data_IF_158396268787
#
_entry.id   IF_158396268787
#
_cell.length_a   1.000
_cell.length_b   1.000
_cell.length_c   1.000
_cell.angle_alpha   90.00
_cell.angle_beta   90.00
_cell.angle_gamma   90.00
#
_symmetry.space_group_name_H-M   'P 1'
#
loop_
_entity.id
_entity.type
_entity.pdbx_description
1 polymer ?
#
# COMPACT_ATOMS: atom_id res chain seq x y z
N UNK A 1 16.72 7.19 11.13
CA UNK A 1 15.55 5.83 11.39
C UNK A 1 14.72 5.59 9.87
N UNK A 2 13.38 6.34 10.04
CA UNK A 2 12.79 6.52 8.71
C UNK A 2 13.23 6.41 7.28
N UNK A 3 13.82 7.03 6.72
CA UNK A 3 14.72 7.04 5.35
C UNK A 3 15.41 5.82 5.03
N UNK A 4 15.96 5.05 5.86
CA UNK A 4 16.66 3.41 6.21
C UNK A 4 15.17 2.39 5.88
N UNK A 5 14.54 2.59 6.33
CA UNK A 5 12.99 1.86 5.87
C UNK A 5 12.67 2.11 4.17
N UNK A 6 12.75 3.05 4.13
CA UNK A 6 12.30 3.57 2.19
C UNK A 6 13.14 2.79 1.60
N UNK A 7 12.37 2.09 0.53
CA UNK A 7 12.36 1.04 -0.77
C UNK A 7 12.01 1.97 -1.93
N UNK A 8 12.45 2.76 -2.16
CA UNK A 8 11.57 3.98 -3.23
C UNK A 8 12.50 3.32 -4.52
N UNK A 9 11.62 3.22 -5.62
CA UNK A 9 12.46 2.77 -6.72
C UNK A 9 13.04 4.55 -7.11
N UNK A 10 12.65 5.09 -6.80
CA UNK A 10 13.46 6.93 -6.85
C UNK A 10 14.22 7.03 -6.01
N UNK A 11 15.55 6.91 -6.56
CA UNK A 11 16.86 7.21 -5.79
C UNK A 11 17.20 8.03 -5.48
N UNK A 12 16.61 9.65 -5.69
CA UNK A 12 16.17 11.33 -5.44
C UNK A 12 16.14 11.05 -4.16
N UNK A 13 14.95 10.32 -3.53
CA UNK A 13 14.51 10.24 -1.73
C UNK A 13 15.73 9.89 -1.00
N UNK A 14 16.72 8.80 -1.25
CA UNK A 14 17.77 9.12 -0.38
C UNK A 14 18.96 8.96 -0.63
N UNK A 15 19.62 8.98 -1.66
CA UNK A 15 20.78 8.94 -1.83
C UNK A 15 21.88 9.88 -1.45
N UNK A 16 21.39 11.24 -0.42
CA UNK A 16 22.12 11.86 0.23
C UNK A 16 22.23 11.83 1.45
N UNK A 17 21.42 11.08 2.03
CA UNK A 17 21.11 10.74 3.09
C UNK A 17 21.68 9.18 3.88
N UNK A 18 22.40 9.82 4.96
CA UNK A 18 22.89 8.46 5.92
C UNK A 18 21.82 7.38 5.93
N UNK A 19 21.84 6.05 5.65
CA UNK A 19 21.16 5.21 6.08
C UNK A 19 21.48 3.68 6.53
N UNK A 20 21.23 3.40 7.41
CA UNK A 20 21.34 1.87 8.09
C UNK A 20 21.12 0.68 7.39
N UNK A 21 22.44 0.03 7.25
CA UNK A 21 22.03 -1.39 6.04
C UNK A 21 20.84 -2.43 6.28
N UNK A 22 19.85 -2.06 6.59
CA UNK A 22 18.55 -3.20 7.43
C UNK A 22 18.73 -4.35 6.07
N UNK A 23 18.52 -5.64 6.52
CA UNK A 23 17.82 -6.57 5.62
C UNK A 23 16.79 -5.90 4.92
N UNK A 24 17.07 -6.30 3.41
CA UNK A 24 16.05 -6.35 2.49
C UNK A 24 15.41 -7.48 1.89
N UNK A 25 14.30 -7.55 0.95
CA UNK A 25 13.50 -8.96 0.62
C UNK A 25 12.99 -8.56 -0.49
N UNK A 26 12.93 -9.03 -1.58
CA UNK A 26 12.10 -9.22 -2.71
C UNK A 26 10.70 -9.61 -2.59
N UNK A 27 10.17 -8.41 -2.97
CA UNK A 27 8.57 -8.45 -2.66
C UNK A 27 7.86 -9.27 -3.86
N UNK A 28 6.67 -10.44 -3.55
CA UNK A 28 6.24 -11.10 -4.68
C UNK A 28 5.16 -10.70 -5.02
N UNK A 29 5.05 -9.46 -5.97
CA UNK A 29 3.46 -9.13 -6.49
C UNK A 29 3.39 -10.00 -7.25
N UNK A 30 2.13 -9.65 -7.10
CA UNK A 30 1.19 -10.75 -8.00
C UNK A 30 0.54 -9.87 -9.35
N UNK A 31 1.15 -10.47 -10.64
CA UNK A 31 0.86 -9.76 -11.70
C UNK A 31 -0.93 -10.50 -12.19
N UNK A 32 -1.40 -9.60 -12.75
CA UNK A 32 -3.25 -9.63 -13.09
C UNK A 32 -3.61 -9.72 -14.57
N UNK A 33 -3.96 -10.44 -15.52
CA UNK A 33 -5.22 -11.40 -14.38
C UNK A 33 -4.73 -12.27 -13.66
N UNK A 34 -5.09 -13.17 -12.77
CA UNK A 34 -4.69 -14.48 -12.06
C UNK A 34 -4.83 -15.46 -12.63
N UNK A 35 -4.60 -15.97 -13.37
CA UNK A 35 -4.46 -17.22 -14.41
C UNK A 35 -3.48 -18.32 -13.82
N UNK A 36 -3.67 -19.21 -14.42
CA UNK A 36 -2.64 -20.57 -14.50
C UNK A 36 -1.49 -19.86 -13.95
N UNK A 37 -0.43 -19.14 -14.52
CA UNK A 37 0.99 -19.27 -14.85
C UNK A 37 0.90 -18.33 -14.06
N UNK A 38 0.35 -17.17 -14.18
CA UNK A 38 0.41 -15.86 -13.09
C UNK A 38 0.66 -16.36 -11.74
N UNK A 39 0.04 -17.57 -11.22
CA UNK A 39 -0.04 -17.87 -9.69
C UNK A 39 0.93 -19.07 -10.18
N UNK A 40 1.49 -19.63 -10.83
CA UNK A 40 2.97 -20.61 -10.35
C UNK A 40 3.96 -19.25 -10.40
N UNK A 41 4.04 -18.21 -10.89
CA UNK A 41 5.27 -16.65 -10.76
C UNK A 41 5.03 -16.65 -9.68
N UNK A 42 3.98 -16.25 -9.07
CA UNK A 42 3.66 -15.02 -7.97
C UNK A 42 4.00 -16.48 -6.55
N UNK A 43 3.80 -17.74 -6.63
CA UNK A 43 4.12 -18.88 -6.06
C UNK A 43 5.85 -19.01 -5.72
N UNK A 44 6.35 -18.80 -7.15
CA UNK A 44 8.01 -18.62 -7.00
C UNK A 44 8.45 -17.71 -6.31
N UNK A 45 7.90 -16.75 -6.89
CA UNK A 45 8.26 -15.34 -5.83
C UNK A 45 8.37 -15.49 -4.60
N UNK A 46 7.25 -15.68 -4.20
CA UNK A 46 6.84 -16.08 -2.70
C UNK A 46 7.96 -17.11 -2.13
N UNK A 47 8.37 -18.20 -2.18
CA UNK A 47 9.23 -19.18 -2.08
C UNK A 47 10.79 -18.90 -1.97
N UNK A 48 11.28 -17.72 -2.78
CA UNK A 48 12.25 -17.04 -3.28
C UNK A 48 12.54 -15.91 -1.54
N UNK A 49 11.19 -15.09 -1.37
CA UNK A 49 11.13 -14.01 -0.55
C UNK A 49 11.42 -14.90 0.71
N UNK A 50 10.48 -15.72 1.32
CA UNK A 50 10.60 -16.46 2.40
C UNK A 50 12.25 -17.17 2.82
N UNK A 51 12.70 -17.96 1.00
CA UNK A 51 13.81 -17.68 1.70
C UNK A 51 15.06 -16.68 1.84
N UNK A 52 14.86 -15.44 1.51
CA UNK A 52 15.50 -14.42 2.12
C UNK A 52 15.28 -14.01 2.97
N UNK A 53 14.02 -13.82 3.35
CA UNK A 53 13.37 -13.59 4.66
C UNK A 53 14.08 -14.64 6.57
N UNK A 54 14.16 -15.73 5.42
CA UNK A 54 15.01 -16.79 6.74
C UNK A 54 16.76 -16.65 6.54
N UNK A 55 17.39 -16.21 5.61
CA UNK A 55 18.52 -16.34 5.55
C UNK A 55 19.08 -14.78 6.02
N UNK A 56 18.49 -13.89 6.06
CA UNK A 56 18.62 -12.62 6.93
C UNK A 56 18.30 -12.73 8.46
N UNK A 57 17.29 -13.31 8.84
CA UNK A 57 17.30 -13.92 10.72
C UNK A 57 18.35 -14.76 11.01
N UNK A 58 18.84 -15.77 10.00
CA UNK A 58 20.37 -16.64 10.31
C UNK A 58 21.34 -15.68 10.48
N UNK A 59 21.47 -14.59 9.36
CA UNK A 59 22.71 -13.54 9.68
C UNK A 59 22.65 -13.00 10.64
N UNK A 60 21.45 -12.42 11.25
CA UNK A 60 21.23 -11.28 12.35
C UNK A 60 20.64 -12.17 13.13
N UNK A 61 20.97 -13.43 13.97
CA UNK A 61 20.39 -13.69 15.01
C UNK A 61 20.13 -13.48 15.87
N UNK A 62 18.85 -13.23 16.46
CA UNK A 62 18.36 -11.99 17.84
C UNK A 62 18.45 -10.87 17.69
N UNK A 63 18.81 -10.40 16.30
CA UNK A 63 18.43 -8.74 16.22
C UNK A 63 17.87 -8.42 15.27
N UNK A 64 16.66 -8.88 15.04
CA UNK A 64 15.19 -8.49 14.39
C UNK A 64 14.21 -7.97 15.02
N UNK A 65 13.73 -7.32 15.43
CA UNK A 65 13.29 -6.61 15.86
C UNK A 65 11.59 -6.77 15.51
N UNK A 66 12.10 -6.63 13.96
CA UNK A 66 10.26 -6.73 13.22
C UNK A 66 10.53 -6.85 12.09
N UNK A 67 9.87 -7.21 11.73
CA UNK A 67 9.68 -6.96 9.76
C UNK A 67 8.18 -6.02 9.24
N UNK A 68 8.55 -5.02 8.52
CA UNK A 68 7.55 -3.69 8.11
C UNK A 68 7.32 -4.27 6.15
N UNK A 69 5.53 -4.22 6.33
CA UNK A 69 5.87 -4.06 5.12
C UNK A 69 4.30 -3.35 4.84
N UNK A 70 4.36 -2.65 3.65
CA UNK A 70 2.56 -1.92 3.13
C UNK A 70 1.69 -3.22 2.66
N UNK A 71 1.12 -3.55 3.00
CA UNK A 71 -0.25 -4.61 2.59
C UNK A 71 -0.14 -4.66 1.42
N UNK A 72 -0.48 -3.43 0.71
CA UNK A 72 -0.71 -3.16 -0.37
C UNK A 72 0.24 -2.02 -1.10
N UNK A 73 2.08 -2.52 -1.24
CA UNK A 73 2.32 -1.65 -1.51
C UNK A 73 2.07 -0.28 -2.78
N UNK A 74 1.98 0.86 -2.18
CA UNK A 74 1.88 2.16 -2.98
C UNK A 74 2.65 2.84 -3.70
N UNK A 75 3.48 3.37 -3.20
CA UNK A 75 4.85 4.10 -4.29
C UNK A 75 5.54 2.48 -5.07
N UNK A 76 6.02 1.80 -4.43
CA UNK A 76 6.11 0.38 -5.06
C UNK A 76 5.69 0.15 -6.23
N UNK A 77 4.51 0.15 -6.68
CA UNK A 77 3.81 -0.16 -7.52
C UNK A 77 2.59 -0.32 -7.75
N UNK A 78 1.80 0.05 -6.50
CA UNK A 78 0.63 -0.81 -6.41
C UNK A 78 0.28 -2.43 -6.17
N UNK A 79 1.41 -2.74 -5.61
CA UNK A 79 1.90 -4.47 -5.52
C UNK A 79 1.20 -4.83 -4.62
N UNK A 80 -0.02 -5.72 -4.82
CA UNK A 80 -0.86 -7.07 -3.86
C UNK A 80 -0.22 -7.75 -3.78
N UNK A 81 -0.10 -8.38 -2.55
CA UNK A 81 0.16 -9.80 -2.12
C UNK A 81 -1.13 -11.04 -2.13
N UNK A 82 -0.90 -11.83 -1.83
CA UNK A 82 -1.89 -13.22 -1.80
C UNK A 82 -1.69 -13.56 -0.29
N UNK A 83 -3.00 -13.76 0.55
CA UNK A 83 -3.24 -13.96 1.57
C UNK A 83 -2.04 -15.14 2.14
N UNK A 84 -2.27 -16.26 1.82
CA UNK A 84 -1.06 -17.01 2.05
C UNK A 84 0.52 -17.15 1.94
N UNK A 85 0.85 -16.11 1.50
CA UNK A 85 2.55 -15.27 1.93
C UNK A 85 2.20 -13.98 2.85
N UNK A 86 1.33 -13.38 3.23
CA UNK A 86 1.59 -12.52 4.51
C UNK A 86 1.07 -13.87 6.25
N UNK A 87 0.08 -14.54 5.96
CA UNK A 87 -0.02 -16.08 6.60
C UNK A 87 1.75 -16.27 7.00
N UNK A 88 2.27 -16.60 5.96
CA UNK A 88 3.75 -17.20 6.03
C UNK A 88 4.73 -16.03 6.65
N UNK A 89 4.64 -15.31 6.32
CA UNK A 89 5.12 -13.84 6.86
C UNK A 89 5.01 -14.15 8.71
N UNK A 90 3.79 -14.29 9.02
CA UNK A 90 3.07 -14.12 10.06
C UNK A 90 3.62 -15.03 11.04
N UNK A 91 3.54 -16.66 10.77
CA UNK A 91 4.34 -17.82 10.87
C UNK A 91 5.57 -17.49 11.68
N UNK A 92 6.22 -17.45 10.51
CA UNK A 92 7.84 -16.68 10.14
C UNK A 92 8.28 -16.01 11.56
N UNK A 93 7.36 -14.73 11.23
CA UNK A 93 7.97 -13.43 12.74
C UNK A 93 7.61 -14.43 14.18
N UNK A 94 6.30 -15.07 14.47
CA UNK A 94 5.73 -15.73 15.51
C UNK A 94 6.85 -16.75 15.73
N UNK A 95 7.83 -17.20 15.17
CA UNK A 95 8.89 -18.21 15.30
C UNK A 95 9.95 -17.99 16.11
N UNK A 96 10.37 -16.66 15.27
CA UNK A 96 11.38 -15.86 15.51
C UNK A 96 11.51 -14.94 16.82
N UNK A 97 10.32 -14.92 17.40
CA UNK A 97 10.06 -13.24 18.47
C UNK A 97 10.28 -12.18 17.72
N UNK A 98 9.87 -12.22 16.54
CA UNK A 98 9.72 -10.89 15.50
C UNK A 98 8.73 -9.60 15.26
N UNK A 99 8.20 -8.81 15.33
CA UNK A 99 6.72 -8.13 15.53
C UNK A 99 6.47 -7.87 14.11
N UNK A 100 5.55 -7.71 13.25
CA UNK A 100 4.76 -7.78 11.97
C UNK A 100 4.35 -6.30 12.11
N UNK A 101 4.63 -5.34 11.37
CA UNK A 101 4.50 -4.21 11.02
C UNK A 101 3.86 -4.05 9.82
N UNK A 102 2.40 -3.61 9.46
CA UNK A 102 1.91 -3.42 8.83
C UNK A 102 1.89 -1.89 8.63
N UNK A 103 2.41 -1.19 7.17
CA UNK A 103 2.23 0.30 6.70
C UNK A 103 1.72 0.77 6.54
N UNK A 104 -0.16 1.27 6.85
CA UNK A 104 -1.63 1.63 6.41
C UNK A 104 -1.14 2.93 5.92
N UNK A 105 -0.76 3.56 5.55
CA UNK A 105 -0.43 4.89 5.98
C UNK A 105 -0.95 5.31 4.82
N UNK A 106 -0.60 4.86 3.37
CA UNK A 106 -1.38 4.93 2.70
C UNK A 106 -2.63 3.98 2.37
N UNK A 107 -3.06 2.79 2.64
CA UNK A 107 -3.88 1.85 2.44
C UNK A 107 -5.27 1.63 3.65
N UNK A 108 -4.91 2.46 4.68
CA UNK A 108 -5.84 2.73 5.35
C UNK A 108 -6.64 3.88 5.02
N UNK A 109 -8.05 3.86 6.11
CA UNK A 109 -8.91 4.81 6.10
C UNK A 109 -9.55 4.83 5.04
N UNK A 110 -10.08 3.85 4.92
CA UNK A 110 -11.38 3.21 4.03
C UNK A 110 -11.31 3.14 2.32
N UNK A 111 -9.64 3.34 1.84
CA UNK A 111 -9.81 3.51 0.49
C UNK A 111 -9.61 2.30 -0.06
N UNK A 112 -9.56 0.93 0.41
CA UNK A 112 -9.64 0.04 -0.29
C UNK A 112 -10.90 -0.56 -0.15
N UNK A 113 -12.23 0.27 0.40
CA UNK A 113 -13.04 -0.57 0.49
C UNK A 113 -13.12 -1.28 2.14
N UNK A 114 -12.44 -1.38 3.20
CA UNK A 114 -12.17 -1.95 3.90
C UNK A 114 -11.22 -0.47 5.36
N UNK A 115 -11.76 -0.33 6.11
CA UNK A 115 -11.23 0.85 7.20
C UNK A 115 -9.70 0.40 7.14
N UNK A 116 -9.05 -0.49 7.24
CA UNK A 116 -7.42 -0.69 7.17
C UNK A 116 -7.71 -2.27 6.29
N UNK A 117 -6.49 -1.97 5.58
CA UNK A 117 -6.13 -2.87 4.16
C UNK A 117 -6.07 -4.30 5.06
N UNK A 118 -5.75 -4.60 5.86
CA UNK A 118 -5.22 -5.81 6.28
C UNK A 118 -6.15 -6.91 6.72
N UNK A 119 -7.99 -6.05 6.96
CA UNK A 119 -9.28 -6.60 7.06
C UNK A 119 -9.25 -7.16 5.83
N UNK A 120 -8.92 -6.99 4.25
CA UNK A 120 -8.55 -8.01 3.47
C UNK A 120 -8.33 -9.63 3.69
N UNK A 121 -7.57 -9.70 4.31
CA UNK A 121 -6.62 -10.56 4.42
C UNK A 121 -7.45 -11.58 5.77
N UNK A 122 -7.23 -12.73 5.95
CA UNK A 122 -6.81 -13.78 6.99
C UNK A 122 -6.69 -12.76 8.41
N UNK A 123 -7.08 -13.88 9.43
CA UNK A 123 -7.14 -13.24 11.12
C UNK A 123 -5.42 -13.84 11.11
N UNK A 124 -5.26 -14.86 10.51
CA UNK A 124 -3.74 -15.57 10.51
C UNK A 124 -2.74 -14.60 9.91
N UNK A 125 -3.12 -13.64 8.74
CA UNK A 125 -2.48 -12.66 8.38
C UNK A 125 -2.32 -11.21 9.04
N UNK A 126 -2.55 -11.01 10.37
CA UNK A 126 -3.23 -9.94 11.05
C UNK A 126 -1.88 -9.26 12.04
N UNK A 127 -1.24 -7.91 11.07
CA UNK A 127 0.01 -7.47 12.24
C UNK A 127 0.00 -7.33 13.45
N UNK A 128 0.87 -7.07 14.16
CA UNK A 128 0.84 -6.67 15.56
C UNK A 128 0.61 -5.02 16.14
N UNK A 129 1.13 -4.52 14.83
CA UNK A 129 1.56 -3.77 14.40
C UNK A 129 1.14 -2.52 13.57
N UNK A 130 0.05 -1.37 13.24
CA UNK A 130 0.06 -1.08 12.22
C UNK A 130 0.09 0.55 12.59
N UNK A 131 0.98 0.83 11.69
CA UNK A 131 1.31 2.71 11.40
C UNK A 131 0.28 3.40 10.05
N UNK A 132 -0.20 4.55 10.86
CA UNK A 132 -1.26 5.34 9.58
C UNK A 132 -0.64 6.12 9.58
N UNK A 133 -1.41 7.51 8.80
CA UNK A 133 -1.08 9.00 8.48
C UNK A 133 -1.61 9.07 7.19
N UNK A 134 -1.41 10.30 6.72
CA UNK A 134 -1.65 11.02 5.33
C UNK A 134 -2.83 11.30 5.27
N UNK A 135 -4.15 10.72 5.19
CA UNK A 135 -5.90 11.24 5.10
C UNK A 135 -6.53 11.35 6.38
N UNK A 136 -5.61 10.76 7.81
CA UNK A 136 -5.98 11.45 8.49
C UNK A 136 -5.45 12.78 8.88
N UNK A 137 -4.36 12.98 8.54
CA UNK A 137 -4.01 14.38 8.71
C UNK A 137 -2.90 14.42 10.19
N UNK A 138 -2.87 12.86 10.77
CA UNK A 138 -2.31 13.16 12.34
C UNK A 138 -1.54 11.58 12.13
N UNK A 139 -0.77 11.93 12.22
CA UNK A 139 0.43 10.44 12.46
C UNK A 139 0.37 9.33 13.68
N UNK A 140 -0.01 8.05 13.51
CA UNK A 140 0.01 7.34 14.91
C UNK A 140 0.42 6.03 14.57
N UNK A 141 0.46 5.34 15.44
CA UNK A 141 -0.16 3.86 15.03
C UNK A 141 -0.81 3.34 16.59
N UNK A 142 -1.03 1.86 15.87
CA UNK A 142 -1.75 1.07 17.04
C UNK A 142 -1.29 -0.52 17.07
N UNK A 143 -0.62 -0.70 18.42
CA UNK A 143 -0.28 -2.15 18.68
C UNK A 143 -1.39 -3.28 18.91
N UNK A 144 -0.94 -4.08 18.92
CA UNK A 144 -1.66 -5.33 19.25
C UNK A 144 -0.96 -5.70 20.59
N UNK A 145 -2.23 -7.05 21.12
CA UNK A 145 -1.63 -7.68 22.55
C UNK A 145 -0.15 -7.87 22.79
N UNK A 146 0.30 -8.82 21.70
CA UNK A 146 1.46 -9.09 21.72
C UNK A 146 3.00 -7.58 22.23
N UNK A 147 2.63 -6.56 22.49
CA UNK A 147 3.31 -5.81 22.65
C UNK A 147 3.41 -5.29 24.45
N UNK A 148 2.22 -6.09 24.75
CA UNK A 148 1.59 -5.61 26.19
C UNK A 148 2.40 -7.14 26.87
N UNK A 149 2.73 -8.28 26.17
CA UNK A 149 3.93 -9.01 26.92
C UNK A 149 5.16 -8.55 27.32
N UNK A 150 6.00 -7.60 26.80
CA UNK A 150 6.64 -6.60 27.19
C UNK A 150 6.51 -5.64 28.48
N UNK A 151 6.88 -6.12 29.66
CA UNK A 151 6.39 -5.40 30.61
C UNK A 151 7.23 -3.53 30.45
N UNK A 152 8.15 -3.24 29.91
CA UNK A 152 8.32 -1.93 29.89
C UNK A 152 8.40 -1.30 28.58
N UNK A 153 7.11 -1.77 27.75
CA UNK A 153 7.21 -1.35 26.40
C UNK A 153 6.71 0.36 26.39
N UNK A 154 6.94 0.75 24.97
CA UNK A 154 6.66 2.08 24.75
C UNK A 154 5.80 2.78 25.25
N UNK A 155 4.58 2.46 25.60
CA UNK A 155 3.13 2.80 25.61
C UNK A 155 3.15 2.73 27.33
N UNK A 156 4.10 1.98 28.18
CA UNK A 156 3.63 2.16 29.32
C UNK A 156 4.86 2.98 30.07
N UNK A 157 5.83 3.02 29.30
CA UNK A 157 7.36 3.58 29.97
C UNK A 157 7.28 5.26 29.19
N UNK A 158 7.19 6.08 30.33
CA UNK A 158 6.97 7.52 29.72
C UNK A 158 8.22 8.38 29.42
N UNK A 159 8.18 8.99 27.90
CA UNK A 159 8.90 9.88 27.25
C UNK A 159 9.50 8.56 26.05
N UNK A 160 9.46 7.30 26.07
CA UNK A 160 9.83 6.58 25.20
C UNK A 160 9.51 7.01 23.46
N UNK A 161 8.25 7.43 23.14
CA UNK A 161 7.38 7.70 22.39
C UNK A 161 7.25 9.48 22.59
N UNK A 162 8.33 10.17 21.99
CA UNK A 162 7.83 11.84 22.23
C UNK A 162 8.51 12.20 21.35
N UNK A 163 7.51 13.83 20.60
CA UNK A 163 8.02 14.54 20.07
C UNK A 163 7.45 15.79 20.12
N UNK A 164 8.15 17.11 19.66
CA UNK A 164 7.86 18.16 20.06
C UNK A 164 6.19 18.63 19.74
N UNK A 165 5.70 17.96 18.64
CA UNK A 165 4.38 18.45 17.55
C UNK A 165 3.78 16.86 17.61
N UNK A 166 4.17 15.80 18.11
CA UNK A 166 3.18 14.09 18.14
C UNK A 166 2.04 14.63 18.95
N UNK A 167 0.87 13.92 18.46
CA UNK A 167 0.08 14.09 18.91
C UNK A 167 -0.66 15.84 19.34
N UNK A 168 -0.55 16.32 18.67
CA UNK A 168 -0.56 18.01 18.07
C UNK A 168 -2.81 17.20 18.49
N UNK A 169 -3.29 18.23 19.43
CA UNK A 169 -4.77 18.42 19.52
C UNK A 169 -5.48 18.96 18.92
N UNK A 170 -4.81 19.85 18.04
CA UNK A 170 -5.64 20.30 16.94
C UNK A 170 -5.78 19.04 16.00
N UNK A 171 -4.51 18.90 15.34
CA UNK A 171 -5.30 16.94 14.23
C UNK A 171 -5.85 16.36 15.02
N UNK A 172 -5.23 16.02 15.89
CA UNK A 172 -6.34 15.09 17.00
C UNK A 172 -7.74 14.85 16.47
N UNK A 173 -8.50 16.51 17.05
CA UNK A 173 -9.60 17.03 16.57
C UNK A 173 -10.22 17.03 15.75
N UNK A 174 -9.39 17.22 14.49
CA UNK A 174 -9.83 17.23 12.90
C UNK A 174 -10.09 15.90 12.80
N UNK A 175 -8.65 14.92 13.11
CA UNK A 175 -8.55 13.61 13.12
C UNK A 175 -10.22 13.00 13.07
N UNK A 176 -10.44 13.73 14.51
CA UNK A 176 -11.95 13.12 15.29
C UNK A 176 -13.06 13.35 14.20
N UNK A 177 -12.99 14.55 14.19
CA UNK A 177 -14.54 15.13 12.51
C UNK A 177 -14.31 13.99 11.49
N UNK A 178 -13.21 13.71 11.04
CA UNK A 178 -12.87 12.93 9.67
C UNK A 178 -13.37 11.59 9.84
N UNK A 179 -13.21 10.96 11.40
CA UNK A 179 -13.65 9.90 11.64
C UNK A 179 -15.22 9.64 11.49
N UNK A 180 -15.88 10.72 12.08
CA UNK A 180 -17.29 11.28 12.21
C UNK A 180 -17.91 11.28 10.93
N UNK A 181 -17.24 12.16 10.12
CA UNK A 181 -17.41 12.24 8.28
C UNK A 181 -17.70 10.69 8.09
N UNK A 182 -17.11 9.58 8.35
CA UNK A 182 -16.49 9.12 7.38
C UNK A 182 -17.01 7.40 7.63
N UNK A 183 -17.76 7.73 9.12
CA UNK A 183 -19.02 6.99 9.44
C UNK A 183 -20.10 7.10 9.49
N UNK A 184 -20.60 8.52 9.65
CA UNK A 184 -22.07 8.80 9.19
C UNK A 184 -22.34 9.14 7.90
N UNK A 185 -21.59 9.60 7.00
CA UNK A 185 -21.56 9.02 5.37
C UNK A 185 -21.34 8.36 5.11
N UNK A 186 -21.44 6.74 5.82
CA UNK A 186 -20.56 4.97 4.88
C UNK A 186 -19.86 5.58 4.15
N UNK A 187 -18.60 5.95 4.07
CA UNK A 187 -17.37 6.34 3.15
C UNK A 187 -16.81 5.63 2.83
N UNK A 188 -16.70 4.25 3.79
CA UNK A 188 -16.00 2.77 3.15
C UNK A 188 -16.71 1.93 2.50
N UNK A 189 -17.80 2.11 2.53
CA UNK A 189 -18.91 1.16 1.60
C UNK A 189 -19.02 1.81 0.62
N UNK A 190 -19.62 2.97 0.54
CA UNK A 190 -19.14 4.09 -1.02
C UNK A 190 -18.07 3.44 -1.75
N UNK A 191 -16.61 3.58 -0.79
CA UNK A 191 -15.18 3.29 -1.52
C UNK A 191 -15.24 2.30 -1.74
N UNK A 192 -15.60 1.19 -1.48
CA UNK A 192 -15.84 -0.12 -1.68
C UNK A 192 -16.48 -0.48 -2.94
N UNK A 193 -17.99 0.25 -3.47
CA UNK A 193 -18.86 0.22 -4.47
C UNK A 193 -18.44 0.69 -5.51
N UNK A 194 -17.91 2.09 -5.49
CA UNK A 194 -17.76 2.95 -6.54
C UNK A 194 -16.09 2.56 -7.04
N UNK A 195 -15.28 1.87 -6.38
CA UNK A 195 -14.08 1.13 -6.32
C UNK A 195 -14.55 0.00 -6.83
N UNK A 196 -15.14 -0.75 -7.17
CA UNK A 196 -15.76 -2.00 -7.98
C UNK A 196 -15.99 -1.44 -9.54
N UNK A 197 -16.92 -0.17 -9.44
CA UNK A 197 -16.94 0.18 -10.99
C UNK A 197 -15.68 1.25 -11.66
N UNK A 198 -14.36 1.69 -10.79
CA UNK A 198 -13.35 2.13 -11.07
C UNK A 198 -12.76 1.07 -11.75
N UNK A 199 -12.19 -0.25 -11.03
CA UNK A 199 -11.82 -1.42 -11.56
C UNK A 199 -12.64 -1.71 -12.83
N UNK A 200 -14.14 -2.32 -12.70
CA UNK A 200 -14.99 -2.57 -14.08
C UNK A 200 -14.20 -1.57 -14.98
N UNK A 201 -14.44 -0.50 -15.14
CA UNK A 201 -13.75 0.70 -16.23
C UNK A 201 -12.76 0.56 -16.42
N UNK A 202 -11.53 0.35 -15.36
CA UNK A 202 -9.75 -0.21 -15.65
C UNK A 202 -10.07 -0.84 -16.57
N UNK A 203 -11.11 -2.01 -16.19
CA UNK A 203 -10.98 -3.38 -17.41
C UNK A 203 -10.97 -3.60 -19.00
N UNK A 204 -12.19 -2.50 -18.51
CA UNK A 204 -13.00 -2.33 -20.11
C UNK A 204 -11.71 -1.39 -21.04
N UNK A 205 -11.15 -0.44 -20.18
CA UNK A 205 -9.60 0.48 -20.67
C UNK A 205 -9.08 -0.94 -21.43
N UNK A 206 -8.32 -1.64 -20.19
CA UNK A 206 -7.43 -2.99 -20.81
C UNK A 206 -7.77 -3.44 -21.63
N UNK A 207 -9.20 -3.92 -21.93
CA UNK A 207 -9.21 -4.59 -23.14
C UNK A 207 -9.33 -3.72 -24.36
N UNK A 208 -10.04 -2.59 -24.55
CA UNK A 208 -9.90 -1.58 -25.26
C UNK A 208 -8.28 -1.16 -26.17
N UNK A 209 -7.19 -0.98 -25.06
CA UNK A 209 -6.18 -0.31 -25.22
C UNK A 209 -5.33 -1.93 -24.95
N UNK A 210 -5.08 -3.33 -25.75
CA UNK A 210 -4.91 -4.00 -25.31
C UNK A 210 -3.48 -3.77 -26.34
N UNK A 211 -2.44 -4.32 -25.05
CA UNK A 211 -0.94 -4.14 -25.52
C UNK A 211 -0.24 -2.64 -25.35
N UNK A 212 -1.27 -1.74 -24.96
CA UNK A 212 -0.61 -0.96 -24.45
C UNK A 212 -1.23 -0.66 -22.71
N UNK A 213 -2.34 -0.67 -22.36
CA UNK A 213 -2.74 -1.12 -20.73
C UNK A 213 -2.69 -2.62 -20.79
N UNK A 214 -1.92 -3.33 -19.23
CA UNK A 214 -1.98 -4.29 -18.73
C UNK A 214 -2.15 -4.13 -16.87
N UNK A 215 -2.33 -5.44 -16.83
CA UNK A 215 -2.13 -5.71 -15.30
C UNK A 215 -2.86 -4.62 -14.43
N UNK A 216 -4.21 -4.45 -14.59
CA UNK A 216 -5.48 -3.80 -13.72
C UNK A 216 -5.73 -4.43 -13.08
N UNK A 217 -5.54 -3.75 -11.78
CA UNK A 217 -5.43 -4.00 -10.16
C UNK A 217 -6.07 -3.05 -9.17
N UNK A 218 -6.59 -3.97 -8.06
CA UNK A 218 -7.18 -2.70 -7.12
C UNK A 218 -7.83 -3.04 -6.07
N UNK A 219 -8.18 -2.59 -4.62
CA UNK A 219 -9.14 -3.03 -4.32
C UNK A 219 -9.82 -1.64 -3.70
N UNK A 220 -11.11 -1.67 -4.19
CA UNK A 220 -11.99 -0.29 -3.98
C UNK A 220 -11.41 0.91 -4.34
N UNK A 221 -11.25 1.83 -4.27
CA UNK A 221 -10.55 2.81 -4.66
C UNK A 221 -8.87 3.40 -5.01
N UNK A 222 -8.26 2.14 -4.35
CA UNK A 222 -6.85 1.68 -4.25
C UNK A 222 -7.01 0.74 -6.00
N UNK A 223 -6.90 1.53 -7.24
CA UNK A 223 -6.40 0.76 -8.09
C UNK A 223 -5.28 1.51 -8.90
N UNK A 224 -4.78 0.79 -9.76
CA UNK A 224 -3.88 0.77 -10.55
C UNK A 224 -3.98 -0.18 -11.95
N UNK A 225 -3.17 0.67 -13.25
CA UNK A 225 -2.59 -0.29 -14.34
C UNK A 225 -1.16 -0.17 -14.80
N UNK A 226 -0.69 -0.91 -15.68
CA UNK A 226 0.67 -0.68 -16.14
C UNK A 226 0.94 -0.53 -17.13
N UNK A 227 1.81 0.64 -17.64
CA UNK A 227 2.16 0.51 -19.41
C UNK A 227 3.56 -0.19 -19.15
N UNK A 228 3.96 -0.35 -21.03
CA UNK A 228 5.19 -0.96 -21.39
C UNK A 228 6.62 -0.65 -21.17
N UNK A 229 6.32 0.36 -20.83
CA UNK A 229 7.55 1.05 -20.38
C UNK A 229 7.45 2.38 -19.58
N UNK A 230 8.71 3.16 -18.47
CA UNK A 230 8.68 4.01 -17.67
C UNK A 230 8.50 5.68 -18.51
N UNK A 231 9.12 5.55 -19.66
CA UNK A 231 8.81 6.41 -20.64
C UNK A 231 7.36 6.77 -21.30
N UNK A 232 6.56 5.83 -21.21
CA UNK A 232 4.72 5.93 -21.65
C UNK A 232 4.26 6.45 -20.42
N UNK A 233 4.63 6.21 -19.47
CA UNK A 233 4.20 5.96 -18.24
C UNK A 233 4.53 7.66 -17.85
N UNK A 234 5.20 7.73 -17.67
CA UNK A 234 5.53 9.44 -17.85
C UNK A 234 4.86 10.22 -19.00
N UNK A 235 4.95 9.89 -20.20
CA UNK A 235 4.02 10.46 -20.85
C UNK A 235 2.61 10.37 -20.72
N UNK A 236 2.08 9.18 -20.15
CA UNK A 236 0.64 9.23 -19.77
C UNK A 236 0.25 10.12 -18.66
N UNK A 237 1.19 10.74 -17.96
CA UNK A 237 1.01 11.26 -16.49
C UNK A 237 0.82 12.80 -17.20
N UNK A 238 1.65 13.22 -17.98
CA UNK A 238 1.89 14.30 -18.67
C UNK A 238 0.19 14.77 -19.53
N UNK A 239 0.20 13.75 -20.20
CA UNK A 239 -1.04 14.08 -21.15
C UNK A 239 -2.62 14.14 -20.30
N UNK A 240 -2.38 12.94 -19.74
CA UNK A 240 -3.79 13.47 -18.38
C UNK A 240 -3.60 14.77 -17.23
N UNK A 241 -3.03 15.61 -17.40
CA UNK A 241 -2.31 16.46 -16.80
C UNK A 241 -2.62 17.66 -17.96
N UNK A 242 -2.59 17.48 -18.95
CA UNK A 242 -3.40 18.63 -20.01
C UNK A 242 -4.49 18.31 -20.24
N UNK A 243 -4.84 17.00 -20.33
CA UNK A 243 -6.55 16.56 -20.68
C UNK A 243 -7.57 17.28 -18.73
N UNK A 244 -6.52 18.05 -18.26
CA UNK A 244 -7.17 18.54 -16.78
C UNK A 244 -7.14 17.62 -15.51
N UNK A 245 -6.65 16.22 -15.78
CA UNK A 245 -6.64 14.78 -14.54
C UNK A 245 -5.31 14.74 -13.93
N UNK A 246 -5.35 15.06 -12.83
CA UNK A 246 -4.19 14.94 -11.83
C UNK A 246 -4.02 12.94 -11.22
N UNK A 247 -3.16 12.66 -12.34
CA UNK A 247 -2.22 11.31 -11.60
C UNK A 247 -1.62 11.57 -11.28
N UNK A 248 -0.83 10.23 -10.97
CA UNK A 248 0.45 10.20 -10.29
C UNK A 248 1.02 8.37 -10.92
N UNK A 249 2.70 8.44 -11.21
CA UNK A 249 3.46 7.13 -11.50
C UNK A 249 3.19 6.51 -10.19
N UNK A 250 3.59 5.41 -10.36
CA UNK A 250 4.15 4.34 -8.97
C UNK A 250 4.61 3.26 -9.46
N UNK A 251 6.20 2.67 -8.88
CA UNK A 251 7.04 1.86 -9.30
C UNK A 251 7.71 2.07 -10.34
N UNK A 252 7.90 1.12 -11.53
CA UNK A 252 8.49 1.41 -12.61
C UNK A 252 7.43 1.77 -14.32
N UNK A 253 6.53 1.14 -14.06
CA UNK A 253 5.59 1.61 -15.30
C UNK A 253 4.03 1.52 -14.84
N UNK A 254 3.20 2.04 -13.93
CA UNK A 254 2.30 1.98 -13.35
C UNK A 254 1.56 3.15 -12.93
N UNK A 255 0.57 3.46 -13.41
CA UNK A 255 -0.23 4.86 -13.09
C UNK A 255 -1.23 4.22 -11.78
N UNK A 256 -1.35 4.84 -11.43
CA UNK A 256 -2.25 5.15 -9.51
C UNK A 256 -3.83 6.07 -9.80
N UNK A 257 -4.47 5.61 -9.17
CA UNK A 257 -5.63 5.94 -8.59
C UNK A 257 -5.60 6.56 -7.48
N UNK A 258 -5.78 7.30 -6.92
CA UNK A 258 -6.04 7.73 -5.15
C UNK A 258 -7.92 8.75 -5.19
N UNK A 259 -8.72 8.49 -5.97
CA UNK A 259 -9.85 9.56 -6.32
C UNK A 259 -9.86 10.05 -4.01
N UNK A 260 -10.69 10.56 -3.83
CA UNK A 260 -11.28 11.07 -2.41
C UNK A 260 -12.64 9.63 -2.41
N UNK A 261 -12.96 9.56 -1.10
CA UNK A 261 -13.28 8.52 -0.63
C UNK A 261 -15.24 8.38 -1.27
N UNK A 262 -15.52 9.65 -1.80
CA UNK A 262 -17.06 10.30 -1.61
C UNK A 262 -17.28 10.72 -3.00
N UNK A 263 -16.20 10.30 -4.40
CA UNK A 263 -15.79 9.87 -5.33
C UNK A 263 -17.57 9.43 -5.86
N UNK A 264 -17.95 10.11 -6.84
CA UNK A 264 -18.94 9.34 -7.90
C UNK A 264 -19.04 8.65 -9.33
N UNK A 265 -19.37 7.81 -9.37
CA UNK A 265 -19.48 7.08 -10.91
C UNK A 265 -19.40 8.14 -12.21
N UNK A 266 -19.85 9.28 -12.02
CA UNK A 266 -19.72 10.72 -12.79
C UNK A 266 -18.45 10.74 -13.02
N UNK A 267 -17.57 11.10 -12.01
CA UNK A 267 -16.43 11.92 -11.63
C UNK A 267 -15.74 10.17 -12.41
N UNK A 268 -15.55 9.25 -12.27
CA UNK A 268 -15.48 8.30 -12.52
C UNK A 268 -15.33 8.19 -13.93
N UNK A 269 -16.77 8.09 -14.31
CA UNK A 269 -16.18 8.20 -16.01
C UNK A 269 -15.62 9.20 -16.58
N UNK A 270 -15.44 10.69 -16.29
CA UNK A 270 -14.92 11.56 -16.54
C UNK A 270 -13.25 11.31 -16.63
N UNK A 271 -13.00 11.33 -15.77
CA UNK A 271 -11.25 10.36 -15.44
C UNK A 271 -11.08 9.85 -16.70
N UNK A 272 -12.01 8.81 -16.71
CA UNK A 272 -11.84 7.52 -17.51
C UNK A 272 -11.59 8.04 -19.24
N UNK A 273 -12.82 8.99 -19.07
CA UNK A 273 -12.74 9.89 -20.53
C UNK A 273 -11.60 10.45 -21.15
N UNK A 274 -11.06 11.17 -19.52
CA UNK A 274 -9.88 11.73 -20.12
C UNK A 274 -8.70 11.02 -20.36
N UNK A 275 -8.54 9.36 -19.54
CA UNK A 275 -7.87 8.26 -20.00
C UNK A 275 -7.78 7.78 -21.41
N UNK A 276 -8.82 7.54 -21.94
CA UNK A 276 -9.14 7.56 -23.44
C UNK A 276 -8.13 8.21 -24.15
N UNK A 277 -8.82 9.73 -24.31
CA UNK A 277 -8.03 10.73 -24.79
C UNK A 277 -6.31 10.92 -24.75
N UNK A 278 -6.42 10.57 -23.77
CA UNK A 278 -4.47 10.54 -23.62
C UNK A 278 -4.19 9.57 -24.46
N UNK A 279 -4.59 7.77 -24.00
CA UNK A 279 -3.63 6.64 -24.45
C UNK A 279 -4.04 6.82 -26.24
N UNK A 280 -4.78 7.61 -26.89
CA UNK A 280 -5.17 8.01 -28.04
C UNK A 280 -3.47 8.29 -28.79
N UNK A 281 -3.18 8.95 -27.89
CA UNK A 281 -1.72 9.75 -28.21
C UNK A 281 -0.39 8.90 -27.20
N UNK A 282 -0.53 8.38 -27.22
CA UNK A 282 0.83 7.93 -26.65
C UNK A 282 1.14 6.49 -27.79
#
# INVERSE_FOLDING_TARGET
YTLSLTASPDPRKVQYFPKFDWPRVTPPSITFPMNESNLENVMALEAQSLQEIKQAIRENHHDIACMILEPIQGEGGDNHFRDEYLVSLNEIALENDILMIYDEVQTGIGITGEMWAHQHFSDEARPDIISFGKKTQCCGIFAGGRLDEVENNVFKESSRINSTWGGNLVDMVRFTLYLEVIEQEKLVEKAAATGTYLLGELKKLESDFSGLVSNVRGRGLFCAYDLPSGAQRDKMTELLQDEGALVLGCGYTSIRFRPHLNVSTEEIDLGIGMMRKALNRI
#
